data_IF_056880199811
#
_entry.id   IF_056880199811
#
_cell.length_a   1.000
_cell.length_b   1.000
_cell.length_c   1.000
_cell.angle_alpha   90.00
_cell.angle_beta   90.00
_cell.angle_gamma   90.00
#
_symmetry.space_group_name_H-M   'P 1'
#
loop_
_entity.id
_entity.type
_entity.pdbx_description
1 polymer ?
#
# COMPACT_ATOMS: atom_id res chain seq x y z
N UNK A 1 12.61 41.92 -4.00
CA UNK A 1 11.45 41.71 -4.47
C UNK A 1 11.73 40.58 -5.33
N UNK A 2 12.23 40.51 -6.89
CA UNK A 2 12.63 39.12 -7.45
C UNK A 2 13.51 38.42 -7.22
N UNK A 3 14.73 38.56 -6.23
CA UNK A 3 15.24 37.40 -5.62
C UNK A 3 14.44 36.80 -4.55
N UNK A 4 13.55 37.31 -4.04
CA UNK A 4 12.14 36.93 -3.15
C UNK A 4 11.09 35.91 -3.83
N UNK A 5 11.09 36.29 -4.95
CA UNK A 5 9.67 35.80 -6.03
C UNK A 5 10.65 34.24 -5.98
N UNK A 6 12.18 34.34 -6.78
CA UNK A 6 12.84 33.16 -7.34
C UNK A 6 12.97 32.32 -6.18
N UNK A 7 13.22 32.73 -4.54
CA UNK A 7 13.31 32.04 -4.00
C UNK A 7 12.34 31.22 -3.51
N UNK A 8 10.62 32.05 -3.52
CA UNK A 8 9.79 30.77 -3.32
C UNK A 8 9.53 29.74 -4.05
N UNK A 9 9.95 29.83 -5.30
CA UNK A 9 9.21 28.82 -6.57
C UNK A 9 9.86 27.44 -6.53
N UNK A 10 11.85 27.92 -5.61
CA UNK A 10 12.42 27.03 -5.42
C UNK A 10 11.56 25.95 -4.33
N UNK A 11 11.23 26.03 -3.08
CA UNK A 11 11.08 25.65 -2.20
C UNK A 11 10.01 24.75 -2.70
N UNK A 12 8.79 25.45 -3.57
CA UNK A 12 7.27 24.32 -3.91
C UNK A 12 7.53 23.74 -4.76
N UNK A 13 8.46 23.66 -5.49
CA UNK A 13 8.87 22.51 -6.29
C UNK A 13 9.54 21.02 -5.63
N UNK A 14 10.52 21.55 -4.70
CA UNK A 14 11.38 20.47 -3.78
C UNK A 14 9.84 20.04 -3.12
N UNK A 15 8.95 20.52 -2.16
CA UNK A 15 7.70 19.78 -1.81
C UNK A 15 6.66 19.24 -2.53
N UNK A 16 6.74 19.68 -4.04
CA UNK A 16 6.10 19.08 -4.64
C UNK A 16 6.58 17.16 -4.88
N UNK A 17 7.76 17.44 -5.22
CA UNK A 17 8.56 16.09 -5.54
C UNK A 17 8.63 15.43 -4.78
N UNK A 18 8.85 15.28 -3.04
CA UNK A 18 8.64 15.05 -1.87
C UNK A 18 7.11 14.41 -1.97
N UNK A 19 6.28 15.06 -1.92
CA UNK A 19 5.09 14.74 -2.07
C UNK A 19 4.60 13.65 -2.87
N UNK A 20 5.42 13.59 -4.45
CA UNK A 20 4.91 12.78 -5.78
C UNK A 20 6.10 11.36 -5.49
N UNK A 21 6.73 11.12 -4.70
CA UNK A 21 7.63 10.28 -4.55
C UNK A 21 6.57 9.40 -3.06
N UNK A 22 6.16 10.07 -2.29
CA UNK A 22 5.50 9.65 -1.08
C UNK A 22 4.13 8.97 -1.25
N UNK A 23 3.32 9.49 -3.14
CA UNK A 23 2.26 9.56 -3.96
C UNK A 23 2.36 7.62 -4.30
N UNK A 24 3.81 7.80 -4.70
CA UNK A 24 3.93 6.69 -5.25
C UNK A 24 4.19 5.35 -4.52
N UNK A 25 5.04 5.49 -3.30
CA UNK A 25 5.15 4.68 -2.47
C UNK A 25 3.74 4.07 -2.06
N UNK A 26 2.59 4.92 -1.89
CA UNK A 26 0.42 4.88 -1.50
C UNK A 26 0.68 3.89 -2.94
N UNK A 27 0.65 4.80 -3.86
CA UNK A 27 0.28 3.94 -4.85
C UNK A 27 0.72 2.35 -5.50
N UNK A 28 2.13 2.04 -5.30
CA UNK A 28 2.50 0.73 -5.26
C UNK A 28 1.97 -0.17 -4.11
N UNK A 29 1.64 0.17 -3.06
CA UNK A 29 0.97 -0.66 -2.13
C UNK A 29 -0.70 -0.89 -2.18
N UNK A 30 -1.81 0.21 -3.33
CA UNK A 30 -2.45 0.16 -3.68
C UNK A 30 -2.51 -0.68 -4.92
N UNK A 31 -1.07 -0.30 -5.54
CA UNK A 31 -1.37 -1.45 -6.76
C UNK A 31 -1.13 -2.99 -6.41
N UNK A 32 -0.73 -3.42 -5.33
CA UNK A 32 -0.46 -4.54 -4.56
C UNK A 32 -1.64 -5.00 -4.22
N UNK A 33 -2.65 -4.09 -3.51
CA UNK A 33 -3.79 -4.51 -2.97
C UNK A 33 -5.13 -5.69 -4.32
N UNK A 34 -4.91 -4.76 -5.40
CA UNK A 34 -5.48 -4.41 -6.42
C UNK A 34 -4.73 -5.88 -6.96
N UNK A 35 -3.52 -6.19 -7.18
CA UNK A 35 -3.03 -7.33 -7.90
C UNK A 35 -3.06 -8.70 -6.71
N UNK A 36 -3.74 -8.35 -5.30
CA UNK A 36 -3.84 -9.30 -4.50
C UNK A 36 -5.25 -9.86 -4.64
N UNK A 37 -6.39 -8.61 -5.22
CA UNK A 37 -7.37 -8.71 -5.85
C UNK A 37 -7.78 -9.61 -7.06
N UNK A 38 -6.47 -9.76 -7.67
CA UNK A 38 -6.78 -9.81 -9.27
C UNK A 38 -6.82 -11.44 -9.20
N UNK A 39 -5.55 -11.43 -8.51
CA UNK A 39 -4.84 -13.05 -8.59
C UNK A 39 -5.11 -13.78 -7.40
N UNK A 40 -5.90 -14.75 -7.08
CA UNK A 40 -6.30 -15.82 -6.21
C UNK A 40 -5.05 -15.74 -5.37
N UNK A 41 -4.28 -16.62 -6.34
CA UNK A 41 -2.89 -17.01 -5.39
C UNK A 41 -2.18 -15.84 -4.97
N UNK A 42 -2.31 -14.87 -5.41
CA UNK A 42 -1.42 -13.68 -4.82
C UNK A 42 -2.22 -13.14 -3.55
N UNK A 43 -3.16 -12.96 -3.45
CA UNK A 43 -4.57 -12.23 -2.25
C UNK A 43 -3.88 -13.49 -0.91
N UNK A 44 -3.59 -14.82 -0.75
CA UNK A 44 -3.03 -15.44 0.36
C UNK A 44 -2.09 -15.05 0.49
N UNK A 45 -0.86 -15.26 0.00
CA UNK A 45 0.51 -14.16 -0.21
C UNK A 45 0.56 -12.67 0.81
N UNK A 46 -0.41 -12.22 0.00
CA UNK A 46 -0.23 -10.80 0.91
C UNK A 46 -0.88 -10.81 2.03
N UNK A 47 -2.33 -11.86 2.25
CA UNK A 47 -2.74 -12.08 3.53
C UNK A 47 -1.92 -12.26 4.77
N UNK A 48 -1.02 -13.56 4.23
CA UNK A 48 -0.17 -13.92 5.17
C UNK A 48 0.98 -12.93 5.45
N UNK A 49 1.69 -11.90 4.23
CA UNK A 49 2.34 -11.39 4.41
C UNK A 49 1.78 -9.96 5.48
N UNK A 50 0.85 -9.45 5.40
CA UNK A 50 -0.24 -8.49 6.32
C UNK A 50 0.28 -9.27 7.60
N UNK A 51 -0.37 -10.49 7.81
CA UNK A 51 -0.57 -10.66 9.20
C UNK A 51 1.12 -11.38 9.85
N UNK A 52 1.52 -11.43 8.79
CA UNK A 52 3.05 -11.96 9.78
C UNK A 52 3.74 -10.20 9.83
N UNK A 53 3.73 -9.14 9.37
CA UNK A 53 4.26 -8.34 9.68
C UNK A 53 3.65 -7.69 10.55
N UNK A 54 2.35 -7.18 10.86
CA UNK A 54 1.71 -7.28 12.28
C UNK A 54 2.77 -8.24 13.37
N UNK A 55 3.29 -9.17 13.42
CA UNK A 55 3.83 -10.01 14.56
C UNK A 55 5.30 -9.85 14.69
N UNK A 56 5.72 -9.17 14.02
CA UNK A 56 7.42 -8.52 14.51
C UNK A 56 7.45 -7.72 15.23
N UNK A 57 6.33 -7.10 15.81
CA UNK A 57 6.16 -5.64 16.56
C UNK A 57 6.84 -5.96 17.90
N UNK A 58 6.71 -6.97 18.68
CA UNK A 58 7.56 -7.40 19.85
C UNK A 58 8.94 -7.55 19.66
N UNK A 59 8.86 -8.42 19.09
CA UNK A 59 10.58 -8.62 18.35
C UNK A 59 11.02 -8.04 17.62
N UNK A 60 10.68 -6.30 17.23
CA UNK A 60 11.53 -5.31 16.75
C UNK A 60 11.82 -3.97 18.08
N UNK A 61 11.04 -4.12 19.40
CA UNK A 61 10.89 -3.67 20.17
C UNK A 61 11.80 -4.08 21.17
N UNK A 62 12.34 -5.43 21.53
CA UNK A 62 13.93 -5.66 21.94
C UNK A 62 15.10 -5.54 21.01
N UNK A 63 14.48 -5.60 19.66
CA UNK A 63 15.82 -5.41 19.00
C UNK A 63 16.35 -4.29 18.77
N UNK A 64 15.35 -3.27 18.75
CA UNK A 64 15.56 -1.95 19.24
C UNK A 64 16.43 -1.26 20.66
N UNK A 65 15.67 -2.08 21.57
CA UNK A 65 16.03 -2.27 22.78
C UNK A 65 17.76 -2.50 22.80
N UNK A 66 18.02 -3.47 22.64
CA UNK A 66 19.73 -3.71 22.37
C UNK A 66 20.03 -3.02 21.68
N UNK A 67 19.90 -2.40 20.49
CA UNK A 67 20.71 -1.46 19.79
C UNK A 67 20.88 -0.12 20.73
N UNK A 68 20.04 0.14 21.02
CA UNK A 68 19.81 1.87 21.93
C UNK A 68 21.30 1.50 22.79
N UNK A 69 21.42 0.11 24.04
CA UNK A 69 21.98 -0.26 24.88
C UNK A 69 23.27 -0.09 24.33
N UNK A 70 23.67 -0.69 22.87
CA UNK A 70 25.24 -0.87 22.61
C UNK A 70 24.86 0.60 21.67
N UNK A 71 24.58 0.89 21.63
CA UNK A 71 24.63 2.78 20.73
C UNK A 71 24.84 3.94 22.23
N UNK A 72 24.25 3.59 23.08
CA UNK A 72 24.73 4.13 24.44
C UNK A 72 26.34 3.92 24.85
N UNK A 73 26.68 2.80 24.77
CA UNK A 73 27.73 1.90 24.92
C UNK A 73 29.00 2.76 23.77
N UNK A 74 29.02 2.34 22.48
CA UNK A 74 29.65 2.88 21.58
C UNK A 74 29.96 4.30 21.52
N UNK A 75 28.39 5.02 21.79
CA UNK A 75 28.90 6.52 21.77
C UNK A 75 29.54 7.08 23.15
N UNK A 76 29.59 6.58 23.81
CA UNK A 76 30.14 6.84 25.32
C UNK A 76 31.80 7.12 25.87
N UNK A 77 31.81 5.23 24.92
CA UNK A 77 33.32 4.97 24.83
C UNK A 77 34.36 5.37 23.51
N UNK A 78 33.83 5.51 22.65
CA UNK A 78 34.00 5.94 21.21
C UNK A 78 33.52 7.05 20.71
N UNK A 79 33.67 8.40 21.11
CA UNK A 79 32.61 9.55 21.12
C UNK A 79 34.36 9.93 19.97
N UNK A 80 35.29 9.86 19.69
CA UNK A 80 36.06 10.38 18.96
C UNK A 80 35.94 9.49 17.62
N UNK A 81 35.56 8.72 16.90
CA UNK A 81 34.93 7.90 16.27
C UNK A 81 34.51 8.10 14.92
N UNK A 82 34.55 8.02 14.14
CA UNK A 82 33.69 8.71 12.75
C UNK A 82 32.09 8.04 12.87
N UNK A 83 31.41 8.52 12.79
CA UNK A 83 29.94 7.69 12.66
C UNK A 83 29.40 7.16 13.96
N UNK A 84 30.35 7.71 15.23
CA UNK A 84 30.10 6.98 16.83
C UNK A 84 30.00 7.95 17.91
N UNK A 85 30.08 9.48 17.29
CA UNK A 85 30.34 10.53 18.36
C UNK A 85 28.64 10.95 19.02
N UNK A 86 27.63 10.38 17.30
CA UNK A 86 25.99 10.77 18.01
C UNK A 86 25.36 9.60 18.52
N UNK A 87 24.67 9.61 19.61
CA UNK A 87 23.59 8.59 19.94
C UNK A 87 22.90 7.64 18.57
N UNK A 88 22.04 8.51 18.13
CA UNK A 88 21.34 8.13 16.41
C UNK A 88 22.34 7.74 15.41
N UNK A 89 23.38 8.36 15.00
CA UNK A 89 24.02 8.34 14.38
C UNK A 89 24.77 6.73 14.22
N UNK A 90 25.15 6.37 15.96
CA UNK A 90 25.97 5.12 16.32
C UNK A 90 24.67 4.21 15.94
N UNK A 91 23.20 4.64 16.62
CA UNK A 91 22.46 3.52 16.37
C UNK A 91 21.81 3.11 14.96
N UNK A 92 21.84 4.13 14.28
CA UNK A 92 21.79 3.72 12.60
C UNK A 92 23.05 2.88 12.15
N UNK A 93 24.28 2.99 12.54
CA UNK A 93 25.51 2.41 12.15
C UNK A 93 25.47 0.85 12.59
N UNK A 94 25.12 1.04 14.12
CA UNK A 94 24.55 -0.87 14.28
C UNK A 94 23.71 -1.26 13.83
N UNK A 95 22.63 -0.42 13.63
CA UNK A 95 21.42 -1.16 12.53
C UNK A 95 21.70 -1.73 11.67
N UNK A 96 22.64 -0.66 10.53
CA UNK A 96 22.96 -1.49 9.45
C UNK A 96 24.36 -2.40 9.28
N UNK A 97 25.12 -2.37 10.49
CA UNK A 97 25.76 -3.27 10.38
C UNK A 97 24.98 -4.52 10.97
N UNK A 98 23.78 -4.86 11.31
CA UNK A 98 23.17 -5.73 12.49
C UNK A 98 22.62 -6.34 10.58
N UNK A 99 21.94 -5.62 9.58
CA UNK A 99 21.97 -5.79 8.32
C UNK A 99 23.29 -6.65 7.28
N UNK A 100 24.53 -6.40 8.04
CA UNK A 100 25.15 -7.02 7.09
C UNK A 100 26.05 -5.88 6.59
N UNK A 101 26.32 -4.85 7.01
CA UNK A 101 26.89 -3.63 6.21
C UNK A 101 27.62 -2.89 7.64
N UNK A 102 28.64 -3.96 8.26
CA UNK A 102 29.88 -3.40 9.49
C UNK A 102 31.16 -3.47 8.33
N UNK A 103 31.75 -2.15 8.99
CA UNK A 103 33.02 -2.08 8.95
C UNK A 103 33.70 -2.12 10.05
N UNK A 104 35.07 -2.85 10.20
CA UNK A 104 36.08 -3.01 10.70
C UNK A 104 36.99 -1.88 11.08
N UNK A 105 37.33 -0.92 9.91
CA UNK A 105 38.69 -0.61 9.09
C UNK A 105 38.42 0.62 10.12
N UNK A 106 37.40 1.34 10.21
CA UNK A 106 36.79 2.83 10.80
C UNK A 106 37.32 2.48 12.63
N UNK A 107 37.48 1.25 13.15
CA UNK A 107 38.53 1.20 14.52
C UNK A 107 40.16 1.05 14.20
N UNK A 108 40.21 0.44 13.33
CA UNK A 108 42.12 0.29 13.33
C UNK A 108 42.83 1.20 12.83
N UNK A 109 42.15 2.22 12.45
CA UNK A 109 42.79 3.60 12.05
C UNK A 109 43.35 4.80 13.03
N UNK A 110 42.57 4.36 14.10
CA UNK A 110 43.27 5.57 15.27
C UNK A 110 43.76 5.03 16.87
N UNK A 111 44.70 3.77 16.40
CA UNK A 111 45.29 2.76 17.64
C UNK A 111 44.30 1.87 17.48
N UNK A 112 45.15 0.66 17.58
CA UNK A 112 43.53 -0.48 17.78
C UNK A 112 43.28 -0.68 19.41
N UNK A 113 41.96 -0.06 18.85
CA UNK A 113 40.98 -0.77 20.29
C UNK A 113 40.17 -1.65 19.82
N UNK A 114 41.08 -3.02 19.98
CA UNK A 114 40.40 -4.16 20.24
C UNK A 114 39.66 -4.37 21.00
N UNK A 115 38.88 -3.20 21.73
CA UNK A 115 38.04 -3.42 22.89
C UNK A 115 36.84 -3.42 21.64
N UNK A 116 36.82 -1.90 21.09
CA UNK A 116 35.58 -1.57 20.16
C UNK A 116 35.25 -2.72 19.37
N UNK A 117 36.47 -3.73 18.46
CA UNK A 117 35.99 -4.86 17.71
C UNK A 117 35.51 -5.84 18.43
N UNK A 118 35.40 -6.06 19.53
CA UNK A 118 35.29 -7.06 20.73
C UNK A 118 33.50 -7.25 20.91
N UNK A 119 33.63 -5.52 20.90
CA UNK A 119 32.32 -4.99 20.92
C UNK A 119 31.07 -4.82 20.01
N UNK A 120 31.90 -4.72 19.13
CA UNK A 120 30.89 -4.53 17.82
C UNK A 120 30.66 -5.95 17.41
N UNK A 121 31.87 -7.14 17.43
CA UNK A 121 31.59 -8.74 17.49
C UNK A 121 30.28 -9.25 18.35
N UNK A 122 30.53 -9.09 19.67
CA UNK A 122 29.50 -9.52 20.10
C UNK A 122 28.22 -8.95 19.96
N UNK A 123 28.05 -7.41 20.03
CA UNK A 123 26.56 -7.13 19.16
C UNK A 123 26.18 -7.58 18.10
N UNK A 124 27.17 -8.06 16.83
CA UNK A 124 26.36 -8.57 15.90
C UNK A 124 26.28 -9.95 15.96
N UNK A 125 26.97 -10.93 16.94
CA UNK A 125 26.79 -12.15 17.26
C UNK A 125 25.28 -12.49 17.58
N UNK A 126 25.18 -11.46 18.99
CA UNK A 126 23.77 -10.99 19.63
C UNK A 126 22.88 -10.44 18.73
N UNK A 127 22.62 -10.08 17.46
CA UNK A 127 22.04 -9.44 16.82
C UNK A 127 21.88 -10.67 16.34
N UNK A 128 22.52 -11.62 15.08
CA UNK A 128 22.42 -12.23 14.65
C UNK A 128 21.49 -13.22 14.90
N UNK A 129 21.97 -13.91 16.42
CA UNK A 129 20.95 -15.03 16.98
C UNK A 129 19.58 -14.34 17.13
N UNK A 130 19.34 -13.20 17.41
CA UNK A 130 18.22 -12.48 17.53
C UNK A 130 17.54 -12.48 16.40
N UNK A 131 17.99 -11.88 15.41
CA UNK A 131 17.50 -11.64 13.73
C UNK A 131 17.37 -13.24 13.18
N UNK A 132 17.87 -14.22 13.64
CA UNK A 132 17.98 -16.01 13.23
C UNK A 132 16.58 -16.52 13.75
N UNK A 133 16.43 -16.15 15.12
CA UNK A 133 15.87 -16.23 15.77
C UNK A 133 14.04 -15.91 15.51
N UNK A 134 14.02 -14.53 14.87
CA UNK A 134 12.88 -13.99 14.68
C UNK A 134 12.58 -14.65 13.48
N UNK A 135 13.48 -14.69 11.82
CA UNK A 135 13.39 -15.09 10.78
C UNK A 135 12.83 -16.81 11.18
N UNK A 136 12.97 -17.25 11.64
CA UNK A 136 12.54 -19.29 12.32
C UNK A 136 11.18 -18.89 13.42
N UNK A 137 11.14 -18.55 14.09
CA UNK A 137 9.56 -17.81 14.58
C UNK A 137 9.03 -17.41 13.16
N UNK A 138 8.99 -16.46 12.36
CA UNK A 138 8.02 -16.28 11.63
C UNK A 138 8.01 -17.07 10.49
N UNK A 139 8.94 -17.60 9.71
CA UNK A 139 8.76 -18.94 9.10
C UNK A 139 7.66 -20.16 9.33
N UNK A 140 8.12 -20.38 11.09
CA UNK A 140 7.11 -21.36 11.39
C UNK A 140 5.55 -21.41 11.35
N UNK A 141 5.40 -19.90 11.90
CA UNK A 141 4.04 -19.26 12.09
C UNK A 141 3.30 -19.05 10.39
N UNK A 142 4.35 -18.89 9.20
CA UNK A 142 3.95 -19.03 7.95
C UNK A 142 3.38 -19.96 7.33
N UNK A 143 4.53 -21.00 7.73
CA UNK A 143 4.59 -22.74 7.74
C UNK A 143 2.88 -23.30 8.14
N UNK A 144 2.67 -22.42 9.62
CA UNK A 144 1.60 -23.39 10.25
C UNK A 144 0.50 -22.73 9.72
N UNK A 145 0.11 -21.46 9.33
CA UNK A 145 -0.53 -20.53 8.46
C UNK A 145 -1.24 -21.31 7.40
N UNK A 146 0.01 -21.50 6.69
CA UNK A 146 -0.46 -22.22 5.01
C UNK A 146 -0.73 -23.53 5.01
N UNK A 147 0.00 -24.34 6.20
CA UNK A 147 -0.78 -25.20 5.97
C UNK A 147 -1.95 -26.20 6.81
N UNK A 148 -2.68 -24.91 7.70
CA UNK A 148 -4.20 -24.25 8.15
C UNK A 148 -4.86 -24.30 7.37
N UNK A 149 -4.67 -22.86 6.20
CA UNK A 149 -5.73 -22.44 5.40
C UNK A 149 -5.69 -22.75 3.97
N UNK A 150 -4.36 -23.68 3.13
CA UNK A 150 -4.74 -24.47 2.15
C UNK A 150 -5.53 -25.53 1.86
N UNK A 151 -6.05 -26.47 2.88
CA UNK A 151 -6.80 -27.32 3.33
C UNK A 151 -8.14 -26.29 3.08
N UNK A 152 -8.44 -25.64 4.30
CA UNK A 152 -10.30 -24.90 4.18
C UNK A 152 -10.36 -24.22 2.70
N UNK A 153 -9.45 -23.37 2.37
CA UNK A 153 -9.54 -22.56 1.35
C UNK A 153 -9.73 -23.55 0.04
N UNK A 154 -8.90 -24.69 -0.36
CA UNK A 154 -8.86 -25.29 -1.45
C UNK A 154 -10.40 -25.56 -1.86
N UNK A 155 -11.03 -25.88 -0.39
CA UNK A 155 -12.40 -26.23 -0.59
C UNK A 155 -13.79 -25.18 -0.32
N UNK A 156 -13.66 -24.47 0.72
CA UNK A 156 -14.62 -23.26 0.26
C UNK A 156 -14.15 -22.61 -0.74
N UNK A 157 -12.95 -21.73 -1.39
CA UNK A 157 -12.88 -20.94 -2.61
C UNK A 157 -12.89 -22.00 -4.01
N UNK A 158 -13.11 -23.21 -4.04
CA UNK A 158 -13.51 -23.92 -5.29
C UNK A 158 -15.27 -23.55 -5.44
N UNK A 159 -16.19 -23.85 -3.80
CA UNK A 159 -17.53 -23.40 -3.86
C UNK A 159 -17.69 -22.00 -4.52
N UNK A 160 -17.17 -20.91 -3.44
CA UNK A 160 -17.53 -19.75 -4.01
C UNK A 160 -17.38 -19.08 -5.56
N UNK A 161 -16.02 -19.73 -5.96
CA UNK A 161 -15.88 -19.16 -7.70
C UNK A 161 -17.18 -20.33 -8.50
N UNK A 162 -17.36 -21.35 -8.17
CA UNK A 162 -18.05 -21.92 -9.12
C UNK A 162 -20.00 -21.26 -8.85
N UNK A 163 -19.95 -20.66 -7.64
CA UNK A 163 -21.10 -19.79 -7.47
C UNK A 163 -21.05 -18.58 -7.72
N UNK A 164 -20.17 -18.08 -7.84
CA UNK A 164 -19.75 -16.46 -9.03
C UNK A 164 -19.34 -17.05 -10.11
N UNK A 165 -18.87 -17.46 -10.51
CA UNK A 165 -19.40 -18.08 -12.22
C UNK A 165 -20.84 -18.23 -12.81
N UNK A 166 -21.31 -18.85 -11.75
CA UNK A 166 -23.03 -19.29 -11.95
C UNK A 166 -23.95 -17.57 -12.05
N UNK A 167 -23.65 -17.00 -11.10
CA UNK A 167 -24.06 -15.60 -11.06
C UNK A 167 -23.63 -14.24 -11.46
N UNK A 168 -22.60 -14.21 -12.06
CA UNK A 168 -21.69 -13.24 -13.07
C UNK A 168 -21.74 -13.49 -14.43
N UNK A 169 -22.34 -14.34 -15.18
CA UNK A 169 -22.66 -15.15 -17.01
C UNK A 169 -23.31 -13.79 -17.32
N UNK A 170 -23.92 -13.36 -16.68
CA UNK A 170 -25.21 -11.93 -17.51
C UNK A 170 -24.46 -10.95 -17.83
N UNK A 171 -23.40 -9.67 -17.07
CA UNK A 171 -23.01 -8.68 -17.74
C UNK A 171 -22.00 -8.13 -17.08
N UNK A 172 -20.14 -8.45 -16.98
CA UNK A 172 -19.26 -8.32 -16.56
C UNK A 172 -17.91 -7.95 -17.65
N UNK A 173 -17.77 -7.07 -18.00
CA UNK A 173 -17.07 -6.64 -18.91
C UNK A 173 -15.52 -6.25 -18.19
N UNK A 174 -14.44 -6.62 -18.31
CA UNK A 174 -13.39 -6.19 -17.82
C UNK A 174 -13.07 -4.29 -17.66
N UNK A 175 -12.92 -3.91 -16.07
CA UNK A 175 -12.27 -2.41 -16.19
C UNK A 175 -12.37 -1.57 -17.15
N UNK A 176 -11.39 -1.45 -18.80
CA UNK A 176 -11.67 -0.16 -19.36
C UNK A 176 -13.16 -0.44 -20.16
N UNK A 177 -14.24 -1.64 -20.03
CA UNK A 177 -15.16 -1.97 -20.75
C UNK A 177 -16.45 -1.23 -19.63
N UNK A 178 -15.97 -1.46 -18.63
CA UNK A 178 -17.08 -1.47 -17.61
C UNK A 178 -17.44 0.28 -17.36
N UNK A 179 -16.16 1.53 -17.82
CA UNK A 179 -16.54 2.78 -18.41
C UNK A 179 -17.24 2.87 -19.35
N UNK A 180 -16.83 1.74 -20.68
CA UNK A 180 -17.85 1.75 -21.84
C UNK A 180 -19.40 1.41 -21.14
N UNK A 181 -19.94 0.64 -20.16
CA UNK A 181 -21.20 0.33 -20.04
C UNK A 181 -21.55 1.59 -19.07
N UNK A 182 -21.03 1.90 -18.02
CA UNK A 182 -21.46 3.13 -17.73
C UNK A 182 -21.85 4.15 -18.54
N UNK A 183 -21.18 4.49 -19.52
CA UNK A 183 -21.59 5.62 -20.18
C UNK A 183 -22.84 5.16 -21.54
N UNK A 184 -22.75 3.96 -21.83
CA UNK A 184 -24.14 3.15 -22.50
C UNK A 184 -25.40 3.60 -21.51
N UNK A 185 -25.37 2.78 -20.17
CA UNK A 185 -26.41 3.26 -19.34
C UNK A 185 -26.77 4.63 -19.12
N UNK A 186 -25.63 5.32 -19.25
CA UNK A 186 -25.98 6.71 -18.82
C UNK A 186 -26.72 7.86 -20.20
N UNK A 187 -26.00 7.23 -21.27
CA UNK A 187 -26.96 8.02 -22.27
C UNK A 187 -28.19 6.96 -22.69
N UNK A 188 -28.39 6.00 -22.47
CA UNK A 188 -29.69 5.15 -22.44
C UNK A 188 -30.79 5.96 -21.60
N UNK A 189 -30.32 6.41 -20.18
CA UNK A 189 -30.78 7.24 -18.93
C UNK A 189 -31.21 8.36 -19.77
N UNK A 190 -30.40 9.47 -20.24
CA UNK A 190 -30.65 10.44 -20.57
C UNK A 190 -31.56 10.30 -21.73
N UNK A 191 -31.42 9.65 -22.78
CA UNK A 191 -32.86 9.32 -23.74
C UNK A 191 -33.86 9.26 -23.64
N UNK A 192 -34.20 7.99 -22.51
CA UNK A 192 -35.80 8.19 -22.11
C UNK A 192 -35.98 9.11 -21.35
N UNK A 193 -35.13 10.04 -20.70
CA UNK A 193 -36.16 11.35 -19.87
C UNK A 193 -36.27 12.30 -20.84
N UNK A 194 -35.45 12.24 -22.36
CA UNK A 194 -36.14 13.42 -23.32
C UNK A 194 -37.03 12.38 -23.57
N UNK A 195 -37.14 11.36 -24.18
CA UNK A 195 -38.46 10.92 -25.04
C UNK A 195 -39.60 11.15 -23.61
N UNK A 196 -40.00 11.05 -22.12
CA UNK A 196 -41.01 10.89 -21.44
C UNK A 196 -41.28 12.32 -21.30
N UNK A 197 -40.11 13.39 -21.67
CA UNK A 197 -40.28 14.93 -21.81
C UNK A 197 -41.16 15.54 -22.70
N UNK A 198 -40.78 15.07 -23.95
CA UNK A 198 -40.91 15.62 -25.44
C UNK A 198 -42.39 14.59 -25.87
N UNK A 199 -42.80 13.88 -25.54
CA UNK A 199 -44.06 13.15 -25.77
C UNK A 199 -45.69 14.12 -25.37
N UNK A 200 -45.54 14.37 -24.25
CA UNK A 200 -46.63 14.87 -23.77
C UNK A 200 -47.03 16.13 -23.86
N UNK A 201 -45.58 17.15 -24.75
CA UNK A 201 -45.52 18.45 -25.21
C UNK A 201 -46.19 18.45 -26.52
N UNK A 202 -45.66 17.47 -27.82
CA UNK A 202 -46.35 17.18 -28.75
C UNK A 202 -47.59 16.53 -29.05
N UNK A 203 -48.28 16.21 -27.99
CA UNK A 203 -49.54 15.37 -27.98
C UNK A 203 -50.64 16.52 -27.50
N UNK A 204 -49.95 17.83 -26.75
CA UNK A 204 -51.16 18.60 -26.51
C UNK A 204 -51.13 19.78 -27.74
N UNK A 205 -49.94 19.79 -29.01
CA UNK A 205 -50.01 20.93 -29.97
C UNK A 205 -50.65 20.41 -31.12
N UNK A 206 -50.79 18.94 -31.19
CA UNK A 206 -51.86 17.76 -31.82
C UNK A 206 -53.07 17.89 -32.14
N UNK A 207 -53.82 18.29 -30.32
CA UNK A 207 -55.66 18.09 -29.82
C UNK A 207 -55.76 19.48 -30.14
N UNK A 208 -55.11 20.78 -30.29
CA UNK A 208 -55.35 21.83 -30.04
C UNK A 208 -56.23 22.51 -31.03
N UNK A 209 -56.26 21.75 -32.37
CA UNK A 209 -56.98 22.40 -34.40
C UNK A 209 -57.70 21.53 -34.08
N UNK A 210 -59.05 21.14 -33.51
CA UNK A 210 -59.87 20.69 -33.93
C UNK A 210 -60.97 22.14 -33.69
N UNK A 211 -61.35 22.34 -34.50
CA UNK A 211 -62.49 23.94 -34.36
C UNK A 211 -63.49 23.25 -34.26
N UNK A 212 -64.23 23.57 -33.05
CA UNK A 212 -65.74 22.96 -32.82
C UNK A 212 -66.56 23.76 -33.73
N UNK A 213 -66.80 22.40 -34.35
CA UNK A 213 -67.68 22.11 -35.51
C UNK A 213 -69.19 22.93 -34.69
N UNK A 214 -69.85 24.23 -35.29
CA UNK A 214 -71.12 24.67 -35.00
C UNK A 214 -72.37 24.09 -35.69
N UNK A 215 -72.47 23.56 -34.73
CA UNK A 215 -74.09 22.95 -34.58
C UNK A 215 -74.96 23.55 -35.14
N UNK A 216 -75.42 24.30 -36.15
CA UNK A 216 -76.66 24.61 -36.09
C UNK A 216 -77.88 23.62 -36.84
N UNK A 217 -79.08 24.06 -36.49
CA UNK A 217 -80.81 23.95 -36.52
C UNK A 217 -80.93 22.16 -37.05
N UNK A 218 -82.27 22.31 -36.30
CA UNK A 218 -82.82 21.86 -37.23
C UNK A 218 -84.36 20.87 -36.72
N UNK A 219 -85.25 21.10 -36.41
CA UNK A 219 -86.74 20.36 -36.52
C UNK A 219 -86.90 20.47 -35.22
#
# INVERSE_FOLDING_TARGET
AVLTFVGLSTSTVELADRLLTWNGILLSIRLLQFCSNFMRSAANLVHVAISTALQMGPFLAVFFTVIIGFSITMSGQFSGVEGYSNLPQAALNLFGSALGNFDYGVFMEDETDWEAVAILTLFLLVAMIMLLNMLIALLSDIYAAVQGSALEESESAHWSFLKERECNDEWSLPGPLAAMTIIIWTVGASLDWMTQKALPKLMKMRLGCIPAGNSTNGG
#
